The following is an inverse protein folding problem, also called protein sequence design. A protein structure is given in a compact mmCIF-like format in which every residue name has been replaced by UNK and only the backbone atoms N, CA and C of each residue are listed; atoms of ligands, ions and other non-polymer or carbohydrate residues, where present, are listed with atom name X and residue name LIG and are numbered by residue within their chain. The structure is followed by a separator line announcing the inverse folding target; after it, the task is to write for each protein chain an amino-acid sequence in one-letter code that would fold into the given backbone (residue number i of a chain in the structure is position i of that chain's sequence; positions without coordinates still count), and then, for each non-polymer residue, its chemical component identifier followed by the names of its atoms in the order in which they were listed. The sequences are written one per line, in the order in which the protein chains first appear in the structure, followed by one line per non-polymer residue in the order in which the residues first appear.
data_IF_216220666995
#
_entry.id   IF_216220666995
#
_cell.length_a   1.000
_cell.length_b   1.000
_cell.length_c   1.000
_cell.angle_alpha   90.00
_cell.angle_beta   90.00
_cell.angle_gamma   90.00
#
_symmetry.space_group_name_H-M   'P 1'
#
loop_
_entity.id
_entity.type
_entity.pdbx_description
1 polymer ?
#
# COMPACT_ATOMS: atom_id res chain seq x y z
N UNK A 1 26.94 21.81 -3.18
CA UNK A 1 26.30 22.25 -4.43
C UNK A 1 25.43 20.27 -5.20
N UNK A 2 24.84 20.41 -4.94
CA UNK A 2 23.24 21.00 -4.98
C UNK A 2 22.87 20.94 -6.32
N UNK A 3 21.50 20.06 -6.54
CA UNK A 3 20.37 20.46 -7.76
C UNK A 3 19.55 19.39 -6.94
N UNK A 4 18.40 20.17 -6.12
CA UNK A 4 17.30 19.81 -6.08
C UNK A 4 16.69 19.77 -7.08
N UNK A 5 15.61 18.63 -7.40
CA UNK A 5 14.59 18.80 -8.78
C UNK A 5 13.26 19.02 -7.38
N UNK A 6 12.94 20.35 -7.26
CA UNK A 6 11.59 20.75 -6.96
C UNK A 6 10.65 21.34 -8.13
N UNK A 7 9.51 20.18 -7.79
CA UNK A 7 8.34 20.04 -8.82
C UNK A 7 7.61 21.21 -7.77
N UNK A 8 6.27 21.99 -8.63
CA UNK A 8 5.82 23.27 -8.48
C UNK A 8 5.49 24.23 -9.23
N UNK A 9 5.14 24.21 -10.49
CA UNK A 9 4.80 25.04 -11.58
C UNK A 9 3.20 24.77 -12.07
N UNK A 10 2.13 25.29 -10.93
CA UNK A 10 1.21 25.76 -11.46
C UNK A 10 0.46 26.42 -10.60
N UNK A 11 1.25 28.13 -10.29
CA UNK A 11 0.42 29.28 -9.62
C UNK A 11 0.65 30.37 -10.34
N UNK A 12 0.74 30.94 -11.80
CA UNK A 12 0.88 31.51 -12.36
C UNK A 12 -0.88 32.22 -12.27
N UNK A 13 -1.40 33.38 -11.57
CA UNK A 13 -2.47 34.25 -11.20
C UNK A 13 -1.72 35.38 -12.52
N UNK A 14 -2.72 35.17 -13.26
CA UNK A 14 -2.47 36.49 -14.31
C UNK A 14 -2.89 37.82 -13.43
N UNK A 15 -1.88 39.05 -13.67
CA UNK A 15 -2.52 40.23 -13.11
C UNK A 15 -3.50 40.83 -13.78
N UNK A 16 -4.04 41.66 -12.82
CA UNK A 16 -4.84 42.47 -13.21
C UNK A 16 -5.18 43.16 -14.36
N UNK A 17 -6.06 43.10 -14.87
CA UNK A 17 -6.59 44.51 -16.18
C UNK A 17 -8.07 44.96 -15.70
N UNK A 18 -8.21 46.43 -15.48
CA UNK A 18 -9.16 46.83 -14.63
C UNK A 18 -10.07 46.69 -15.92
N UNK A 19 -10.88 46.93 -15.18
CA UNK A 19 -12.73 46.51 -15.42
C UNK A 19 -13.59 47.03 -14.32
N UNK A 20 -14.20 48.20 -14.67
CA UNK A 20 -15.22 48.23 -12.98
C UNK A 20 -16.28 47.56 -13.51
N UNK A 21 -16.91 46.44 -12.93
CA UNK A 21 -18.12 46.27 -12.54
C UNK A 21 -18.75 45.03 -11.10
N UNK A 22 -19.44 45.23 -10.38
CA UNK A 22 -20.37 44.43 -9.47
C UNK A 22 -19.11 43.43 -8.36
N UNK A 23 -18.91 44.07 -7.38
CA UNK A 23 -18.23 43.80 -6.26
C UNK A 23 -19.09 42.85 -5.72
N UNK A 24 -20.49 42.43 -6.12
CA UNK A 24 -21.39 42.10 -4.85
C UNK A 24 -21.46 40.45 -5.33
N UNK A 25 -20.93 40.46 -6.74
CA UNK A 25 -21.44 38.66 -7.59
C UNK A 25 -20.19 37.84 -7.31
N UNK A 26 -19.41 37.66 -6.32
CA UNK A 26 -18.08 37.21 -6.43
C UNK A 26 -18.03 36.76 -4.87
N UNK A 27 -18.82 37.82 -3.74
CA UNK A 27 -18.35 37.02 -2.71
C UNK A 27 -18.75 35.72 -2.37
N UNK A 28 -19.74 35.13 -2.76
CA UNK A 28 -19.98 33.75 -2.82
C UNK A 28 -18.90 32.84 -3.22
N UNK A 29 -18.42 33.13 -4.13
CA UNK A 29 -17.08 32.41 -4.41
C UNK A 29 -16.22 32.48 -3.98
N UNK A 30 -15.86 33.21 -3.24
CA UNK A 30 -14.51 33.10 -2.16
C UNK A 30 -14.83 32.43 -1.03
N UNK A 31 -15.86 32.71 -0.54
CA UNK A 31 -16.46 32.00 0.51
C UNK A 31 -16.06 30.55 0.15
N UNK A 32 -16.80 30.06 -0.83
CA UNK A 32 -16.72 28.78 -1.40
C UNK A 32 -15.45 27.61 -1.68
N UNK A 33 -14.39 28.94 -2.12
CA UNK A 33 -13.22 28.18 -2.54
C UNK A 33 -12.30 28.42 -0.87
N UNK A 34 -12.55 29.08 0.07
CA UNK A 34 -12.40 29.53 1.66
C UNK A 34 -12.31 28.10 1.89
N UNK A 35 -13.82 27.56 1.95
CA UNK A 35 -14.26 26.53 3.09
C UNK A 35 -13.56 24.84 2.43
N UNK A 36 -13.80 24.97 1.19
CA UNK A 36 -12.61 23.86 -0.19
C UNK A 36 -11.43 23.54 0.70
N UNK A 37 -10.21 25.01 0.66
CA UNK A 37 -9.48 24.83 1.21
C UNK A 37 -8.89 24.22 2.83
N UNK A 38 -10.01 24.22 3.66
CA UNK A 38 -9.83 24.03 4.81
C UNK A 38 -10.51 22.36 4.70
N UNK A 39 -11.18 22.19 4.32
CA UNK A 39 -11.68 20.77 4.20
C UNK A 39 -9.89 19.99 3.58
N UNK A 40 -9.52 20.21 2.80
CA UNK A 40 -8.70 19.41 2.00
C UNK A 40 -7.57 19.78 3.27
N UNK A 41 -7.25 20.58 3.59
CA UNK A 41 -6.49 20.26 5.36
C UNK A 41 -6.82 19.65 6.15
N UNK A 42 -7.69 19.37 6.85
CA UNK A 42 -8.21 18.32 7.44
C UNK A 42 -8.31 17.08 6.85
N UNK A 43 -8.10 16.55 6.32
CA UNK A 43 -7.84 15.41 5.15
C UNK A 43 -6.35 15.09 5.26
N UNK A 44 -5.62 16.12 5.37
CA UNK A 44 -4.37 15.70 5.07
C UNK A 44 -3.59 15.68 6.53
N UNK A 45 -4.31 16.27 7.32
CA UNK A 45 -3.85 15.84 8.75
C UNK A 45 -4.34 14.76 9.32
N UNK A 46 -6.03 13.87 8.98
CA UNK A 46 -6.24 12.68 9.16
C UNK A 46 -4.67 11.63 8.50
N UNK A 47 -4.43 11.89 7.05
CA UNK A 47 -3.70 11.09 6.87
C UNK A 47 -2.46 10.79 7.65
N UNK A 48 -1.92 12.19 8.05
CA UNK A 48 -0.58 11.76 8.46
C UNK A 48 -0.93 11.30 10.00
N UNK A 49 -1.98 11.42 10.86
CA UNK A 49 -2.25 10.38 12.23
C UNK A 49 -1.88 8.98 11.79
N UNK A 50 -2.93 8.64 10.80
CA UNK A 50 -2.88 7.29 10.30
C UNK A 50 -1.44 6.80 9.88
N UNK A 51 -0.36 7.66 9.50
CA UNK A 51 1.06 7.26 9.19
C UNK A 51 2.07 6.81 10.33
N UNK A 52 1.92 7.71 11.43
CA UNK A 52 2.27 7.71 12.57
C UNK A 52 2.24 5.98 13.06
N UNK A 53 0.91 5.85 13.56
CA UNK A 53 0.36 4.72 14.41
C UNK A 53 0.97 2.94 13.57
N UNK A 54 0.94 3.28 12.12
CA UNK A 54 1.50 2.12 11.58
C UNK A 54 2.86 1.55 11.68
N UNK A 55 3.98 2.88 11.84
CA UNK A 55 5.61 2.25 12.45
C UNK A 55 5.94 2.33 13.57
N UNK A 56 5.41 2.00 14.80
CA UNK A 56 5.44 2.03 15.83
C UNK A 56 5.02 0.15 16.42
N UNK A 57 4.14 -0.33 15.47
CA UNK A 57 4.16 -1.94 15.67
C UNK A 57 5.11 -2.85 14.72
N UNK A 58 5.82 -1.91 13.41
CA UNK A 58 6.83 -2.51 12.82
C UNK A 58 7.80 -3.45 13.50
N UNK A 59 8.43 -2.51 14.85
CA UNK A 59 9.67 -2.42 15.05
C UNK A 59 9.29 -3.75 16.01
N UNK A 60 8.35 -3.64 17.22
CA UNK A 60 8.67 -5.04 17.79
C UNK A 60 8.45 -6.68 16.97
N UNK A 61 8.52 -6.43 15.64
CA UNK A 61 7.70 -7.89 15.23
C UNK A 61 9.25 -8.36 14.87
N UNK A 62 10.14 -7.51 14.07
CA UNK A 62 11.17 -7.81 12.90
C UNK A 62 12.51 -8.32 13.70
N UNK A 63 12.72 -8.29 15.30
CA UNK A 63 13.55 -8.90 16.34
C UNK A 63 13.89 -10.21 16.07
N UNK A 64 12.17 -10.72 15.76
CA UNK A 64 11.93 -12.16 16.24
C UNK A 64 11.98 -12.91 14.78
N UNK A 65 12.61 -12.80 13.86
CA UNK A 65 12.45 -12.98 12.52
C UNK A 65 13.66 -13.52 12.09
N UNK A 66 15.17 -13.86 12.87
CA UNK A 66 16.31 -14.12 12.33
C UNK A 66 15.96 -15.25 11.99
N UNK A 67 16.16 -15.83 10.64
CA UNK A 67 16.28 -17.10 9.57
C UNK A 67 15.27 -18.16 9.61
N UNK A 68 14.15 -18.15 8.78
CA UNK A 68 13.23 -19.25 9.26
C UNK A 68 13.24 -20.40 8.69
N UNK A 69 14.12 -20.75 8.04
CA UNK A 69 14.49 -22.18 7.16
C UNK A 69 16.27 -23.20 7.04
N UNK A 70 17.23 -21.79 7.14
CA UNK A 70 18.43 -22.72 7.51
C UNK A 70 18.80 -23.04 9.47
N UNK A 71 18.25 -22.69 10.11
CA UNK A 71 18.39 -22.97 11.38
C UNK A 71 17.82 -24.34 12.09
N UNK A 72 17.22 -24.42 11.64
CA UNK A 72 16.62 -26.27 11.77
C UNK A 72 17.09 -26.96 11.81
N UNK A 73 18.39 -27.50 10.62
CA UNK A 73 19.29 -28.29 10.05
C UNK A 73 18.85 -30.27 10.26
N UNK A 74 17.15 -29.58 9.74
CA UNK A 74 15.89 -30.95 9.90
C UNK A 74 16.49 -32.09 9.48
N UNK A 75 17.53 -32.00 7.87
CA UNK A 75 17.71 -32.92 7.09
C UNK A 75 19.16 -33.52 7.52
N UNK A 76 19.88 -33.34 7.87
CA UNK A 76 20.85 -33.85 8.39
C UNK A 76 20.66 -34.79 10.20
N UNK A 77 19.44 -34.22 11.08
CA UNK A 77 19.02 -34.80 12.28
C UNK A 77 18.43 -35.82 11.79
N UNK A 78 17.50 -36.19 10.45
CA UNK A 78 16.45 -37.20 10.14
C UNK A 78 17.65 -38.37 9.05
N UNK A 79 18.28 -37.64 8.54
CA UNK A 79 19.55 -38.77 7.87
C UNK A 79 20.13 -39.67 9.14
N UNK A 80 21.11 -38.65 10.24
CA UNK A 80 21.41 -39.44 11.46
C UNK A 80 20.71 -40.41 11.84
N UNK A 81 19.66 -39.92 12.06
CA UNK A 81 18.34 -40.94 12.99
C UNK A 81 18.04 -41.76 11.82
N UNK A 82 18.08 -41.82 10.54
CA UNK A 82 17.76 -42.51 9.83
C UNK A 82 19.46 -44.41 9.89
N UNK A 83 20.27 -43.58 10.10
CA UNK A 83 21.23 -44.29 10.09
C UNK A 83 21.52 -45.03 11.84
N UNK A 84 21.37 -44.23 12.64
CA UNK A 84 20.80 -45.06 14.07
C UNK A 84 20.24 -45.97 14.35
N UNK A 85 19.14 -45.87 13.32
CA UNK A 85 17.79 -46.77 13.76
C UNK A 85 18.51 -48.19 12.29
N UNK A 86 18.71 -47.85 11.65
CA UNK A 86 19.62 -48.66 10.36
C UNK A 86 20.66 -49.95 10.98
N UNK A 87 21.30 -49.18 11.33
CA UNK A 87 22.64 -49.77 12.20
C UNK A 87 22.33 -50.82 13.64
N UNK A 88 20.94 -50.53 14.26
CA UNK A 88 20.37 -51.47 15.02
C UNK A 88 20.51 -50.68 16.59
N UNK A 89 21.53 -49.40 16.66
CA UNK A 89 21.50 -49.26 17.70
C UNK A 89 20.33 -47.73 18.81
N UNK A 90 19.15 -48.91 18.97
CA UNK A 90 18.71 -47.82 19.72
C UNK A 90 18.59 -47.90 20.80
N UNK A 91 20.13 -46.44 21.02
CA UNK A 91 20.81 -45.90 21.82
C UNK A 91 20.13 -44.87 22.32
N UNK A 92 20.73 -44.50 23.57
CA UNK A 92 20.60 -42.81 24.27
C UNK A 92 20.53 -41.93 23.10
N UNK A 93 21.33 -42.12 21.85
CA UNK A 93 21.98 -41.08 21.15
C UNK A 93 20.47 -40.72 20.23
N UNK A 94 20.29 -41.87 19.70
CA UNK A 94 18.43 -42.21 18.63
C UNK A 94 17.53 -41.66 19.46
N UNK A 95 17.02 -41.63 20.66
CA UNK A 95 15.98 -40.94 21.42
C UNK A 95 16.70 -39.61 21.97
N UNK A 96 17.94 -39.17 21.74
CA UNK A 96 18.20 -37.81 21.88
C UNK A 96 17.79 -37.04 20.67
N UNK A 97 17.94 -37.36 19.43
CA UNK A 97 18.23 -37.12 18.45
C UNK A 97 16.23 -36.75 17.63
N UNK A 98 15.49 -38.11 18.48
CA UNK A 98 14.12 -38.01 18.01
C UNK A 98 13.32 -36.64 19.15
N UNK A 99 13.95 -35.97 20.40
CA UNK A 99 13.48 -35.14 21.11
C UNK A 99 14.12 -33.98 20.06
N UNK A 100 15.51 -34.10 19.97
CA UNK A 100 15.65 -32.53 19.19
C UNK A 100 15.10 -32.34 17.96
N UNK A 101 14.95 -33.61 17.20
CA UNK A 101 14.02 -33.35 15.70
C UNK A 101 12.27 -32.81 16.26
N UNK A 102 11.83 -33.30 17.06
CA UNK A 102 10.35 -32.69 17.80
C UNK A 102 10.07 -31.49 18.52
N UNK A 103 11.92 -31.07 18.96
CA UNK A 103 11.70 -29.52 19.33
C UNK A 103 11.63 -28.58 18.29
N UNK A 104 12.48 -29.31 17.45
CA UNK A 104 12.93 -28.52 16.02
C UNK A 104 11.47 -28.32 15.13
N UNK A 105 10.42 -29.23 15.28
CA UNK A 105 9.23 -29.19 14.48
C UNK A 105 8.10 -28.37 15.38
N UNK A 106 8.56 -28.30 16.85
CA UNK A 106 7.48 -27.33 17.35
C UNK A 106 7.69 -25.89 17.06
N UNK A 107 9.42 -25.31 17.28
CA UNK A 107 9.51 -23.96 16.59
C UNK A 107 9.31 -23.63 15.21
N UNK A 108 9.18 -24.92 14.05
CA UNK A 108 8.66 -24.35 12.73
C UNK A 108 7.40 -24.16 12.86
N UNK A 109 6.56 -24.88 13.85
CA UNK A 109 4.90 -25.23 13.86
C UNK A 109 4.98 -23.24 14.59
N UNK A 110 5.11 -23.41 15.88
CA UNK A 110 5.05 -21.65 16.12
C UNK A 110 5.84 -20.04 15.62
N UNK A 111 6.74 -20.95 14.19
CA UNK A 111 7.16 -19.92 13.22
C UNK A 111 5.78 -19.70 12.59
N UNK A 112 5.50 -20.49 11.27
CA UNK A 112 4.45 -20.81 10.63
C UNK A 112 3.13 -20.27 11.41
N UNK A 113 2.55 -20.29 12.16
CA UNK A 113 1.66 -19.71 13.13
C UNK A 113 1.70 -18.46 13.45
N UNK A 114 3.32 -17.75 13.56
CA UNK A 114 3.46 -16.02 13.56
C UNK A 114 3.73 -15.34 12.16
N UNK A 115 3.91 -15.98 11.16
CA UNK A 115 4.07 -15.55 10.00
C UNK A 115 2.43 -15.66 9.46
N UNK A 116 1.33 -17.05 9.98
CA UNK A 116 0.17 -16.29 9.49
C UNK A 116 -0.31 -15.72 10.21
N UNK A 117 -0.27 -15.12 11.88
CA UNK A 117 -1.13 -14.42 12.02
C UNK A 117 -0.33 -12.70 11.69
N UNK A 118 0.74 -12.35 11.82
CA UNK A 118 1.82 -11.41 10.64
C UNK A 118 0.87 -11.18 8.98
N UNK A 119 0.63 -11.89 8.00
CA UNK A 119 -0.06 -12.25 7.05
C UNK A 119 -1.28 -11.34 7.30
N UNK A 120 -2.14 -12.03 8.44
CA UNK A 120 -3.45 -11.63 8.56
C UNK A 120 -3.74 -10.06 8.82
N UNK A 121 -2.76 -10.07 9.62
CA UNK A 121 -2.71 -8.29 10.73
C UNK A 121 -2.52 -7.13 10.03
N UNK A 122 -1.38 -7.66 8.98
CA UNK A 122 -0.66 -6.79 7.69
C UNK A 122 -1.24 -6.81 6.42
N UNK A 123 -2.52 -7.08 6.28
CA UNK A 123 -2.88 -7.68 5.09
C UNK A 123 -4.41 -5.98 4.47
N UNK A 124 -2.97 -5.56 4.25
CA UNK A 124 -3.59 -5.19 2.57
C UNK A 124 -3.37 -6.53 1.57
N UNK A 125 -3.82 -7.10 1.15
CA UNK A 125 -3.21 -8.61 0.89
C UNK A 125 -3.02 -7.81 -0.99
N UNK A 126 -2.09 -8.70 -1.37
CA UNK A 126 -2.18 -8.49 -3.07
C UNK A 126 -3.81 -8.42 -3.64
N UNK A 127 -4.24 -9.45 -3.50
CA UNK A 127 -5.55 -9.28 -4.08
C UNK A 127 -6.56 -8.34 -3.80
N UNK A 128 -6.40 -7.77 -2.31
CA UNK A 128 -7.27 -6.49 -2.19
C UNK A 128 -6.72 -5.42 -2.99
N UNK A 129 -5.24 -5.05 -2.85
CA UNK A 129 -4.86 -4.07 -3.86
C UNK A 129 -5.34 -4.31 -5.44
N UNK A 130 -5.38 -5.31 -5.59
CA UNK A 130 -5.38 -5.93 -7.08
C UNK A 130 -6.46 -5.46 -7.51
N UNK A 131 -7.68 -5.94 -6.73
CA UNK A 131 -8.94 -5.54 -6.54
C UNK A 131 -9.39 -4.01 -6.64
N UNK A 132 -8.73 -2.97 -5.76
CA UNK A 132 -9.06 -1.48 -5.95
C UNK A 132 -8.30 -1.15 -6.96
N UNK A 133 -6.99 -1.35 -7.37
CA UNK A 133 -6.41 -1.13 -8.63
C UNK A 133 -7.77 -1.35 -10.02
N UNK A 134 -8.31 -2.56 -10.17
CA UNK A 134 -9.36 -2.68 -11.17
C UNK A 134 -10.71 -1.41 -10.61
N UNK A 135 -11.20 -1.41 -9.83
CA UNK A 135 -11.93 -0.58 -9.69
C UNK A 135 -11.56 1.17 -10.14
N UNK A 136 -10.39 1.05 -9.82
CA UNK A 136 -9.85 2.48 -9.93
C UNK A 136 -9.86 2.97 -11.80
N UNK A 137 -9.12 1.60 -12.11
CA UNK A 137 -9.24 2.03 -13.67
C UNK A 137 -10.59 1.68 -14.37
N UNK A 138 -11.51 0.89 -14.23
CA UNK A 138 -13.27 0.96 -13.90
C UNK A 138 -13.35 2.80 -14.11
N UNK A 139 -13.34 3.11 -13.06
CA UNK A 139 -13.55 4.59 -13.07
C UNK A 139 -12.65 5.89 -14.12
N UNK A 140 -11.66 5.46 -14.45
CA UNK A 140 -10.41 6.41 -15.61
C UNK A 140 -11.31 6.35 -16.78
N UNK A 141 -11.69 4.76 -16.99
CA UNK A 141 -12.11 4.60 -18.17
C UNK A 141 -13.44 5.01 -18.28
N UNK A 142 -14.73 4.89 -17.70
CA UNK A 142 -16.21 6.03 -17.42
C UNK A 142 -15.59 7.49 -17.78
N UNK A 143 -14.86 7.69 -17.27
CA UNK A 143 -14.01 9.18 -17.36
C UNK A 143 -13.76 9.51 -18.70
N UNK A 144 -13.42 8.76 -19.37
CA UNK A 144 -12.43 8.74 -20.96
C UNK A 144 -13.03 8.66 -21.69
N UNK A 145 -14.48 8.00 -21.33
CA UNK A 145 -15.76 7.91 -22.25
C UNK A 145 -16.31 9.35 -22.56
N UNK A 146 -16.89 9.69 -20.72
CA UNK A 146 -17.52 10.90 -21.02
C UNK A 146 -16.37 12.26 -21.26
N UNK A 147 -15.92 12.35 -21.29
CA UNK A 147 -14.36 13.55 -22.20
C UNK A 147 -14.32 13.53 -23.92
N UNK A 148 -14.87 11.79 -23.88
CA UNK A 148 -14.68 11.83 -25.43
C UNK A 148 -16.39 12.36 -25.86
N UNK A 149 -16.95 11.72 -25.02
CA UNK A 149 -18.39 12.51 -25.55
C UNK A 149 -18.60 13.55 -25.49
N UNK A 150 -18.66 14.64 -24.40
CA UNK A 150 -18.39 15.64 -24.34
C UNK A 150 -17.36 17.02 -25.50
N UNK A 151 -16.16 16.39 -25.46
CA UNK A 151 -15.43 16.59 -26.66
C UNK A 151 -16.00 16.47 -28.22
N UNK A 152 -16.68 15.54 -28.45
CA UNK A 152 -17.85 15.31 -29.75
C UNK A 152 -18.61 16.29 -29.89
N UNK A 153 -19.32 16.22 -28.70
CA UNK A 153 -20.49 17.69 -28.49
C UNK A 153 -20.47 18.87 -28.84
N UNK A 154 -19.07 19.26 -28.27
CA UNK A 154 -18.54 20.12 -28.57
C UNK A 154 -18.21 21.09 -29.84
N UNK A 155 -17.25 19.75 -30.19
CA UNK A 155 -16.84 19.93 -32.01
C UNK A 155 -18.46 20.02 -32.95
N UNK A 156 -19.25 19.37 -32.16
CA UNK A 156 -20.78 19.07 -33.24
C UNK A 156 -21.18 20.32 -33.07
N UNK A 157 -21.25 21.25 -32.34
CA UNK A 157 -21.39 22.66 -31.71
C UNK A 157 -21.27 23.66 -32.65
N UNK A 158 -19.78 23.86 -32.50
CA UNK A 158 -18.15 24.38 -33.42
C UNK A 158 -18.57 24.07 -34.94
N UNK A 159 -18.72 23.15 -35.27
CA UNK A 159 -19.36 22.81 -36.69
C UNK A 159 -20.45 22.78 -36.74
N UNK A 160 -20.98 23.20 -36.28
CA UNK A 160 -22.90 23.68 -36.71
C UNK A 160 -22.58 25.28 -36.99
N UNK A 161 -21.94 26.05 -36.15
CA UNK A 161 -21.66 27.47 -36.10
C UNK A 161 -21.21 27.84 -37.02
N UNK A 162 -20.20 27.51 -37.83
CA UNK A 162 -19.27 27.96 -38.85
C UNK A 162 -19.87 27.56 -40.40
N UNK A 163 -21.40 26.54 -40.68
CA UNK A 163 -21.77 26.36 -41.54
C UNK A 163 -22.78 27.31 -41.91
N UNK A 164 -23.26 28.48 -41.02
CA UNK A 164 -24.49 29.21 -41.42
C UNK A 164 -23.99 30.64 -41.78
#
# INVERSE_FOLDING_TARGET
MDHHFGGGGWMMVPTQSSMSQDHSSLQPQYYQQQQQLQLQQLQLQQHQQHQQQQQQQQQQQQQHHQSLASHFHLLHMVENLAEAVESGTRDQHSEALINELTNHFEKCQQLLNSISGTITSKAMTVEGQTRKQDETVQLLNQRKDLITKYRNSVEGLLNSDCSR
#
